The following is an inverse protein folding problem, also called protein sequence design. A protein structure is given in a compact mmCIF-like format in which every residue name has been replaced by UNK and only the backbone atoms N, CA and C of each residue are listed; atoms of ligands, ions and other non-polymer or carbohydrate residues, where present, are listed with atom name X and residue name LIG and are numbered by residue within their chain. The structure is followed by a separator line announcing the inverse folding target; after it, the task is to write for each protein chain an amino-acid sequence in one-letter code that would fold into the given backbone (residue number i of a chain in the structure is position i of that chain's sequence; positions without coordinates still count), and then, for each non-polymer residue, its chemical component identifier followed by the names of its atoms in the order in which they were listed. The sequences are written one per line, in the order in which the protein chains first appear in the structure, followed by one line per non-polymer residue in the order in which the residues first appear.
data_IF_219820252119
#
_entry.id   IF_219820252119
#
_cell.length_a   1.000
_cell.length_b   1.000
_cell.length_c   1.000
_cell.angle_alpha   90.00
_cell.angle_beta   90.00
_cell.angle_gamma   90.00
#
_symmetry.space_group_name_H-M   'P 1'
#
loop_
_entity.id
_entity.type
_entity.pdbx_description
1 polymer ?
#
# COMPACT_ATOMS: atom_id res chain seq x y z
N UNK A 1 11.92 32.58 13.77
CA UNK A 1 11.71 30.96 12.80
C UNK A 1 11.01 31.12 11.80
N UNK A 2 11.60 30.62 10.60
CA UNK A 2 11.25 30.92 9.07
C UNK A 2 10.02 29.23 9.53
N UNK A 3 8.75 29.96 9.28
CA UNK A 3 7.86 28.77 9.25
C UNK A 3 8.09 28.61 7.30
N UNK A 4 8.17 27.37 6.77
CA UNK A 4 8.37 27.44 5.36
C UNK A 4 6.55 27.05 4.98
N UNK A 5 6.83 27.55 3.40
CA UNK A 5 5.23 27.67 3.37
C UNK A 5 4.94 26.38 3.41
N UNK A 6 3.93 25.27 4.04
CA UNK A 6 3.75 24.33 3.78
C UNK A 6 2.49 24.44 2.70
N UNK A 7 3.43 23.20 1.69
CA UNK A 7 1.65 23.46 0.44
C UNK A 7 0.72 22.73 0.84
N UNK A 8 -0.51 23.64 0.72
CA UNK A 8 -1.29 23.12 1.33
C UNK A 8 -2.30 22.14 0.99
N UNK A 9 -2.14 21.19 0.88
CA UNK A 9 -2.60 19.80 0.34
C UNK A 9 -4.17 19.51 0.50
N UNK A 10 -4.34 19.18 -0.17
CA UNK A 10 -6.25 19.30 0.27
C UNK A 10 -6.24 18.30 1.72
N UNK A 11 -7.22 18.73 2.58
CA UNK A 11 -7.17 18.13 3.41
C UNK A 11 -8.25 16.40 3.52
N UNK A 12 -8.65 16.45 2.48
CA UNK A 12 -9.00 15.00 2.02
C UNK A 12 -8.23 14.50 2.04
N UNK A 13 -6.57 14.48 0.57
CA UNK A 13 -5.59 13.64 0.45
C UNK A 13 -4.78 13.32 1.79
N UNK A 14 -4.76 14.05 2.94
CA UNK A 14 -4.18 13.93 4.25
C UNK A 14 -4.55 12.89 5.42
N UNK A 15 -5.86 12.55 4.78
CA UNK A 15 -6.61 11.51 5.90
C UNK A 15 -6.61 10.58 4.98
N UNK A 16 -7.47 10.31 3.62
CA UNK A 16 -7.77 9.49 2.42
C UNK A 16 -6.64 8.50 2.51
N UNK A 17 -5.20 8.85 2.16
CA UNK A 17 -4.33 8.68 1.14
C UNK A 17 -3.36 7.95 2.28
N UNK A 18 -3.60 8.08 3.31
CA UNK A 18 -2.55 7.61 4.65
C UNK A 18 -3.66 6.07 5.04
N UNK A 19 -5.28 6.24 4.85
CA UNK A 19 -5.96 5.24 5.63
C UNK A 19 -5.85 3.96 4.31
N UNK A 20 -5.79 4.43 2.97
CA UNK A 20 -5.18 3.53 2.31
C UNK A 20 -4.27 2.64 2.01
N UNK A 21 -3.05 3.10 2.69
CA UNK A 21 -1.89 2.55 3.22
C UNK A 21 -1.83 1.76 4.63
N UNK A 22 -2.97 2.35 5.37
CA UNK A 22 -2.67 1.65 6.77
C UNK A 22 -3.42 0.34 6.32
N UNK A 23 -5.22 0.69 5.37
CA UNK A 23 -5.80 -0.74 5.52
C UNK A 23 -4.99 -1.81 4.36
N UNK A 24 -4.15 -1.23 3.56
CA UNK A 24 -3.52 -2.18 2.66
C UNK A 24 -2.79 -3.15 3.75
N UNK A 25 -1.78 -2.46 4.36
CA UNK A 25 -0.72 -2.93 5.66
C UNK A 25 -1.49 -3.97 6.47
N UNK A 26 -2.37 -3.44 7.09
CA UNK A 26 -3.29 -4.61 7.90
C UNK A 26 -4.09 -5.64 6.99
N UNK A 27 -4.31 -5.59 5.82
CA UNK A 27 -4.63 -6.65 4.97
C UNK A 27 -3.69 -7.63 4.54
N UNK A 28 -2.18 -6.44 4.09
CA UNK A 28 -1.09 -7.83 4.22
C UNK A 28 -0.43 -8.41 5.17
N UNK A 29 -0.35 -7.78 5.99
CA UNK A 29 -0.06 -8.13 7.59
C UNK A 29 -0.64 -9.28 7.71
N UNK A 30 -2.01 -9.67 7.79
CA UNK A 30 -2.87 -10.68 8.15
C UNK A 30 -2.69 -11.54 6.87
N UNK A 31 -2.48 -11.40 5.91
CA UNK A 31 -2.53 -12.67 5.08
C UNK A 31 -1.34 -13.62 4.97
N UNK A 32 0.07 -12.37 5.28
CA UNK A 32 1.60 -12.98 5.54
C UNK A 32 1.69 -14.09 7.01
N UNK A 33 0.99 -13.40 7.84
CA UNK A 33 0.83 -13.93 8.83
C UNK A 33 -0.04 -15.58 8.90
N UNK A 34 -1.38 -15.28 8.43
CA UNK A 34 -2.17 -16.51 7.65
C UNK A 34 -1.24 -17.81 6.94
N UNK A 35 -0.44 -17.22 5.81
CA UNK A 35 0.09 -18.38 5.33
C UNK A 35 1.71 -18.55 6.19
N UNK A 36 1.97 -17.75 7.18
CA UNK A 36 3.11 -18.29 7.66
C UNK A 36 2.37 -19.56 8.90
N UNK A 37 1.74 -19.17 9.81
CA UNK A 37 0.94 -20.24 9.79
C UNK A 37 0.83 -21.64 9.91
N UNK A 38 0.19 -21.69 8.33
CA UNK A 38 -0.13 -22.39 7.28
C UNK A 38 0.91 -23.78 6.83
N UNK A 39 2.16 -22.26 7.17
CA UNK A 39 3.58 -23.13 6.86
C UNK A 39 3.84 -23.11 5.36
N UNK A 40 2.61 -22.13 4.79
CA UNK A 40 2.66 -22.21 2.92
C UNK A 40 3.70 -21.41 2.79
N UNK A 41 4.72 -20.67 3.29
CA UNK A 41 5.33 -19.93 3.38
C UNK A 41 6.82 -19.74 4.05
N UNK A 42 8.06 -19.58 3.70
CA UNK A 42 9.12 -19.37 4.25
C UNK A 42 9.61 -18.29 4.85
N UNK A 43 10.09 -18.49 6.55
CA UNK A 43 10.11 -17.21 7.20
C UNK A 43 10.65 -16.16 6.60
N UNK A 44 12.20 -16.06 5.69
CA UNK A 44 12.42 -15.12 4.98
C UNK A 44 11.42 -13.69 4.25
N UNK A 45 10.56 -14.15 3.65
CA UNK A 45 9.58 -13.70 2.85
C UNK A 45 8.26 -13.44 4.02
N UNK A 46 7.86 -13.95 5.10
CA UNK A 46 7.02 -13.50 6.29
C UNK A 46 8.24 -12.20 6.85
N UNK A 47 9.27 -11.94 6.75
CA UNK A 47 9.89 -11.00 7.46
C UNK A 47 9.83 -10.14 6.57
N UNK A 48 10.44 -10.22 5.21
CA UNK A 48 10.17 -8.81 4.11
C UNK A 48 8.87 -8.65 4.19
N UNK A 49 7.70 -9.47 3.79
CA UNK A 49 6.32 -8.83 4.33
C UNK A 49 6.42 -7.66 5.60
N UNK A 50 6.58 -8.43 6.53
CA UNK A 50 6.94 -7.55 8.05
C UNK A 50 7.41 -6.44 7.70
N UNK A 51 9.28 -6.26 6.80
CA UNK A 51 9.19 -5.09 6.56
C UNK A 51 8.19 -4.16 5.78
N UNK A 52 8.15 -4.51 4.67
CA UNK A 52 6.96 -3.65 3.66
C UNK A 52 5.83 -3.28 4.17
N UNK A 53 5.00 -4.04 5.73
CA UNK A 53 4.11 -3.34 6.29
C UNK A 53 5.18 -1.88 7.09
N UNK A 54 6.13 -2.09 7.17
CA UNK A 54 6.11 -1.25 8.12
C UNK A 54 6.46 0.11 7.36
N UNK A 55 7.22 -0.35 6.35
CA UNK A 55 7.43 1.13 5.47
C UNK A 55 6.22 1.52 5.15
N UNK A 56 4.95 1.01 4.58
CA UNK A 56 3.65 1.34 4.11
C UNK A 56 2.99 2.15 5.75
N UNK A 57 3.30 1.63 6.67
CA UNK A 57 2.84 2.26 8.22
C UNK A 57 3.47 3.67 8.37
N UNK A 58 4.78 3.66 8.32
CA UNK A 58 5.50 4.74 8.58
C UNK A 58 5.38 5.66 7.34
N UNK A 59 5.37 5.59 5.84
CA UNK A 59 5.02 6.33 4.76
C UNK A 59 3.31 6.70 5.31
N UNK A 60 2.43 6.45 5.71
CA UNK A 60 1.49 6.35 5.91
C UNK A 60 1.06 7.90 6.93
N UNK A 61 2.15 7.54 8.25
CA UNK A 61 2.01 8.19 9.51
C UNK A 61 2.62 9.52 8.97
N UNK A 62 4.04 9.46 7.88
CA UNK A 62 4.69 11.02 7.67
C UNK A 62 3.66 11.88 6.87
N UNK A 63 2.32 11.13 5.66
CA UNK A 63 1.72 11.77 4.91
C UNK A 63 0.57 12.36 5.75
N UNK A 64 0.40 12.24 6.32
CA UNK A 64 -0.75 12.01 7.83
C UNK A 64 -0.11 13.30 8.53
N UNK A 65 1.67 13.56 8.93
CA UNK A 65 1.55 14.37 9.65
C UNK A 65 2.49 15.71 8.49
N UNK A 66 3.26 15.24 8.03
CA UNK A 66 3.91 16.52 7.37
C UNK A 66 3.12 16.88 5.86
N UNK A 67 1.94 15.87 5.35
CA UNK A 67 1.56 16.23 4.03
C UNK A 67 2.79 15.82 2.75
N UNK A 68 4.60 15.91 2.69
CA UNK A 68 5.11 15.90 2.08
C UNK A 68 4.43 15.59 0.45
N UNK A 69 5.76 15.86 -0.17
CA UNK A 69 5.49 15.17 -1.70
C UNK A 69 6.19 13.74 -1.14
N UNK A 70 7.51 14.12 -1.05
CA UNK A 70 8.06 13.43 -0.86
C UNK A 70 7.69 12.09 -0.26
N UNK A 71 7.21 11.80 0.78
CA UNK A 71 5.84 10.55 0.86
C UNK A 71 5.27 10.26 0.20
N UNK A 72 4.38 11.46 -0.23
CA UNK A 72 3.67 10.74 -1.41
C UNK A 72 3.66 9.93 -2.82
N UNK A 73 4.92 10.38 -3.15
CA UNK A 73 5.66 9.87 -4.12
C UNK A 73 6.31 8.46 -3.33
N UNK A 74 7.02 8.28 -2.16
CA UNK A 74 7.49 6.99 -1.81
C UNK A 74 6.34 6.30 -1.80
N UNK A 75 5.02 6.17 -1.28
CA UNK A 75 3.80 5.62 -1.25
C UNK A 75 3.35 5.19 -2.55
N UNK A 76 3.57 6.15 -3.68
CA UNK A 76 3.21 5.65 -5.49
C UNK A 76 3.78 4.59 -5.59
N UNK A 77 5.33 4.75 -5.31
CA UNK A 77 6.60 3.80 -5.40
C UNK A 77 6.35 2.61 -4.76
N UNK A 78 5.74 2.27 -3.53
CA UNK A 78 5.35 1.46 -3.19
C UNK A 78 3.87 0.76 -3.53
N UNK A 79 3.12 1.41 -3.65
CA UNK A 79 2.11 0.93 -5.07
C UNK A 79 2.26 0.16 -5.95
N UNK A 80 3.48 0.75 -7.16
CA UNK A 80 4.03 0.38 -8.03
C UNK A 80 4.57 -0.79 -7.72
N UNK A 81 5.35 -0.88 -7.14
CA UNK A 81 5.74 -2.19 -6.45
C UNK A 81 4.57 -3.22 -5.98
N UNK A 82 3.30 -3.02 -5.09
CA UNK A 82 2.77 -4.12 -4.56
C UNK A 82 2.22 -4.45 -5.65
N UNK A 83 1.99 -3.89 -6.73
CA UNK A 83 1.04 -4.09 -8.01
C UNK A 83 1.83 -5.19 -9.06
N UNK A 84 3.25 -4.91 -8.81
CA UNK A 84 4.35 -5.86 -9.58
C UNK A 84 4.49 -6.83 -8.96
N UNK A 85 4.36 -7.25 -7.87
CA UNK A 85 4.27 -8.24 -6.58
C UNK A 85 3.30 -9.09 -7.15
N UNK A 86 2.23 -8.29 -6.98
CA UNK A 86 0.80 -9.27 -6.98
C UNK A 86 0.49 -9.17 -7.93
N UNK A 87 1.23 -9.43 -9.16
CA UNK A 87 0.98 -9.66 -10.85
C UNK A 87 1.93 -11.22 -10.69
N UNK A 88 2.92 -11.35 -9.95
CA UNK A 88 3.84 -12.58 -9.93
C UNK A 88 2.85 -13.42 -10.67
N UNK A 89 3.44 -14.80 -11.61
CA UNK A 89 3.18 -15.73 -11.94
C UNK A 89 2.30 -16.69 -10.90
N UNK A 90 3.23 -16.98 -9.38
CA UNK A 90 2.74 -17.65 -8.63
C UNK A 90 1.67 -16.91 -7.72
N UNK A 91 1.00 -15.96 -7.46
CA UNK A 91 -0.20 -15.52 -7.00
C UNK A 91 -1.46 -15.41 -8.14
N UNK A 92 -0.65 -15.66 -9.64
CA UNK A 92 -1.62 -15.38 -10.36
C UNK A 92 -2.69 -17.31 -10.55
N UNK A 93 -1.58 -17.90 -10.38
CA UNK A 93 -1.85 -19.67 -10.32
C UNK A 93 -2.51 -19.83 -9.08
N UNK A 94 -2.37 -19.12 -7.85
CA UNK A 94 -2.95 -19.57 -6.50
C UNK A 94 -4.48 -18.66 -6.75
N UNK A 95 -4.61 -18.04 -7.28
CA UNK A 95 -6.11 -17.55 -7.82
C UNK A 95 -7.12 -18.62 -8.72
N UNK A 96 -6.33 -19.56 -8.77
CA UNK A 96 -7.07 -20.50 -9.80
C UNK A 96 -7.41 -21.55 -8.97
N UNK A 97 -6.76 -22.19 -7.80
CA UNK A 97 -6.79 -23.06 -6.93
C UNK A 97 -7.87 -22.40 -5.46
N UNK A 98 -8.96 -20.96 -5.50
CA UNK A 98 -9.13 -20.14 -4.75
C UNK A 98 -10.42 -21.32 -3.71
N UNK A 99 -10.82 -22.36 -4.12
CA UNK A 99 -11.59 -22.91 -3.89
C UNK A 99 -11.10 -24.52 -2.94
N UNK A 100 -9.94 -24.65 -3.24
CA UNK A 100 -9.48 -25.49 -2.53
C UNK A 100 -8.94 -25.58 -1.24
N UNK A 101 -9.05 -24.76 -0.47
CA UNK A 101 -8.19 -24.49 1.22
C UNK A 101 -8.95 -23.45 1.27
N UNK A 102 -9.70 -22.92 2.85
CA UNK A 102 -9.53 -21.78 2.78
C UNK A 102 -8.99 -20.96 3.46
N UNK A 103 -7.49 -21.28 4.00
CA UNK A 103 -6.28 -20.26 4.04
C UNK A 103 -6.04 -20.07 2.98
N UNK A 104 -5.98 -20.93 1.76
CA UNK A 104 -5.50 -19.97 0.18
C UNK A 104 -6.46 -19.36 0.09
N UNK A 105 -7.62 -19.24 0.27
CA UNK A 105 -9.34 -18.25 0.22
C UNK A 105 -8.39 -16.86 0.85
N UNK A 106 -8.24 -16.56 1.94
CA UNK A 106 -7.98 -15.98 2.53
C UNK A 106 -7.07 -15.46 2.67
N UNK A 107 -5.65 -15.17 1.95
CA UNK A 107 -4.98 -15.49 1.19
C UNK A 107 -4.93 -15.00 -0.06
N UNK A 108 -6.01 -15.43 -0.89
CA UNK A 108 -6.27 -14.72 -2.23
C UNK A 108 -7.13 -13.39 -2.16
N UNK A 109 -8.03 -13.06 -0.82
CA UNK A 109 -8.43 -12.19 -0.71
C UNK A 109 -7.68 -11.38 -0.39
N UNK A 110 -6.74 -11.23 0.75
CA UNK A 110 -5.65 -10.52 1.15
C UNK A 110 -4.13 -9.82 -0.09
N UNK A 111 -4.63 -10.89 -1.09
CA UNK A 111 -3.95 -10.58 -2.07
C UNK A 111 -4.73 -9.42 -3.12
N UNK A 112 -5.49 -9.81 -3.46
CA UNK A 112 -6.46 -8.90 -4.34
C UNK A 112 -6.34 -8.32 -3.52
N UNK A 113 -6.88 -7.60 -2.33
CA UNK A 113 -7.59 -6.31 -1.47
C UNK A 113 -5.63 -5.25 -1.47
N UNK A 114 -5.28 -6.02 -0.50
CA UNK A 114 -3.88 -5.45 -0.10
C UNK A 114 -2.63 -5.63 -1.18
N UNK A 115 -2.66 -6.07 -2.35
CA UNK A 115 -1.89 -5.53 -3.15
C UNK A 115 -2.51 -5.38 -4.74
N UNK A 116 -3.24 -5.16 -4.98
CA UNK A 116 -3.95 -4.89 -6.05
C UNK A 116 -5.14 -3.98 -6.13
N UNK A 117 -6.35 -4.07 -5.54
CA UNK A 117 -7.16 -3.30 -5.13
C UNK A 117 -7.01 -1.94 -4.31
N UNK A 118 -6.26 -2.12 -3.15
CA UNK A 118 -6.00 -1.06 -2.35
C UNK A 118 -4.53 0.16 -2.90
N UNK A 119 -3.79 -0.56 -3.76
CA UNK A 119 -2.63 0.01 -4.70
C UNK A 119 -3.09 1.12 -5.26
N UNK A 120 -4.04 0.15 -6.46
CA UNK A 120 -4.19 0.75 -7.60
C UNK A 120 -5.00 2.36 -7.03
N UNK A 121 -6.27 2.27 -5.77
CA UNK A 121 -6.64 3.13 -5.37
C UNK A 121 -5.87 4.29 -4.91
N UNK A 122 -5.03 4.14 -4.00
CA UNK A 122 -3.89 4.66 -3.79
C UNK A 122 -3.01 5.66 -4.83
N UNK A 123 -2.40 4.87 -5.66
CA UNK A 123 -1.33 5.52 -7.21
C UNK A 123 -3.15 6.30 -7.71
N UNK A 124 -3.83 6.33 -8.13
CA UNK A 124 -5.06 6.98 -8.97
C UNK A 124 -5.05 8.23 -8.13
N UNK A 125 -5.48 7.86 -6.47
CA UNK A 125 -5.83 9.64 -5.89
C UNK A 125 -4.20 10.32 -5.56
N UNK A 126 -2.95 9.63 -5.01
CA UNK A 126 -2.41 10.28 -5.08
C UNK A 126 -1.70 10.62 -6.62
N UNK A 127 -1.65 10.27 -7.60
CA UNK A 127 -1.42 11.14 -8.65
C UNK A 127 -2.40 12.10 -8.84
N UNK A 128 -3.63 11.76 -8.56
CA UNK A 128 -4.90 12.87 -9.44
C UNK A 128 -3.89 14.39 -8.12
N UNK A 129 -3.86 14.05 -6.64
CA UNK A 129 -3.35 15.05 -5.67
C UNK A 129 -1.97 15.53 -6.12
N UNK A 130 -1.03 15.04 -6.60
CA UNK A 130 0.12 15.61 -7.12
C UNK A 130 -0.09 16.43 -7.78
N UNK A 131 -1.07 15.90 -9.17
CA UNK A 131 -1.03 16.75 -10.25
C UNK A 131 -2.03 18.31 -9.81
N UNK A 132 -2.54 18.18 -9.13
CA UNK A 132 -3.50 19.38 -8.47
C UNK A 132 -1.97 20.40 -7.98
N UNK A 133 -1.67 20.02 -7.48
CA UNK A 133 -0.08 20.52 -6.71
C UNK A 133 0.58 21.16 -7.73
N UNK A 134 0.78 20.44 -8.64
CA UNK A 134 1.78 21.10 -9.94
C UNK A 134 0.85 22.23 -10.21
N UNK A 135 0.26 21.72 -10.87
CA UNK A 135 -0.93 23.06 -11.59
C UNK A 135 -0.73 23.93 -10.82
N UNK A 136 -1.76 24.07 -9.20
CA UNK A 136 -1.61 25.44 -8.42
C UNK A 136 -0.37 26.08 -8.30
N UNK A 137 0.93 25.43 -8.39
CA UNK A 137 2.19 26.32 -8.01
C UNK A 137 2.68 26.69 -9.12
N UNK A 138 2.33 26.35 -10.51
CA UNK A 138 2.87 26.98 -11.56
C UNK A 138 2.07 27.92 -12.57
N UNK A 139 0.71 28.69 -11.23
CA UNK A 139 0.46 29.95 -11.83
C UNK A 139 0.96 30.80 -10.50
#
# INVERSE_FOLDING_TARGET
MYRKPQADYPQFSKKFLPGLLFLSAVIIAAGALDLRVSGLVPLFLTVLSGFAVAVALLTGIEIRRSGSIKWMLLGEALGIVALATGLDPSHVAALGRIYENPAIAFADISLILGFMVLPILYLFFASVSLYKLYYQKGR
#
